data_IF_986165517315
#
_entry.id   IF_986165517315
#
_cell.length_a   1.000
_cell.length_b   1.000
_cell.length_c   1.000
_cell.angle_alpha   90.00
_cell.angle_beta   90.00
_cell.angle_gamma   90.00
#
_symmetry.space_group_name_H-M   'P 1'
#
loop_
_entity.id
_entity.type
_entity.pdbx_description
1 polymer ?
#
# COMPACT_ATOMS: atom_id res chain seq x y z
N UNK A 1 -0.31 23.79 -3.64
CA UNK A 1 -1.06 23.11 -4.52
C UNK A 1 -1.52 22.92 -5.60
N UNK A 2 -1.93 22.40 -6.34
CA UNK A 2 -2.16 22.51 -7.73
C UNK A 2 -3.56 23.41 -7.85
N UNK A 3 -4.07 23.34 -6.58
CA UNK A 3 -5.23 24.94 -6.48
C UNK A 3 -4.52 26.11 -6.96
N UNK A 4 -3.56 26.49 -6.23
CA UNK A 4 -2.22 27.93 -6.17
C UNK A 4 -1.38 27.41 -7.33
N UNK A 5 -1.24 26.60 -8.56
CA UNK A 5 -0.43 26.76 -10.16
C UNK A 5 1.11 26.65 -9.24
N UNK A 6 0.89 26.21 -8.46
CA UNK A 6 2.34 25.80 -7.62
C UNK A 6 3.21 25.15 -9.12
N UNK A 7 4.54 26.11 -9.11
CA UNK A 7 5.29 25.07 -10.53
C UNK A 7 5.78 23.63 -10.38
N UNK A 8 6.00 23.64 -8.69
CA UNK A 8 6.26 22.11 -8.32
C UNK A 8 5.23 20.99 -8.59
N UNK A 9 4.26 21.29 -9.56
CA UNK A 9 3.66 20.42 -9.56
C UNK A 9 4.17 19.30 -10.10
N UNK A 10 3.68 17.84 -9.78
CA UNK A 10 4.40 16.71 -10.53
C UNK A 10 3.83 16.56 -11.57
N UNK A 11 4.74 16.33 -13.21
CA UNK A 11 4.78 15.69 -14.34
C UNK A 11 3.67 14.59 -14.26
N UNK A 12 3.79 13.16 -13.23
CA UNK A 12 3.26 12.47 -13.66
C UNK A 12 2.87 11.57 -11.75
N UNK A 13 1.48 10.88 -11.78
CA UNK A 13 1.47 10.33 -10.19
C UNK A 13 1.40 8.79 -10.90
N UNK A 14 1.88 8.28 -10.24
CA UNK A 14 1.80 6.22 -10.57
C UNK A 14 1.08 5.98 -8.90
N UNK A 15 -0.01 5.67 -8.76
CA UNK A 15 -0.39 4.66 -7.53
C UNK A 15 -0.75 3.58 -7.81
N UNK A 16 -0.34 2.43 -6.89
CA UNK A 16 0.06 1.44 -7.07
C UNK A 16 -0.33 0.55 -6.23
N UNK A 17 -1.01 -0.78 -5.90
CA UNK A 17 -2.23 -1.21 -4.74
C UNK A 17 -2.42 0.10 -3.87
N UNK A 18 -3.08 0.82 -4.01
CA UNK A 18 -3.09 2.35 -3.28
C UNK A 18 -4.75 2.08 -2.87
N UNK A 19 -4.91 2.12 -1.25
CA UNK A 19 -6.45 2.31 -0.97
C UNK A 19 -7.32 3.55 -0.96
N UNK A 20 -7.14 4.19 -2.05
CA UNK A 20 -7.50 5.57 -2.60
C UNK A 20 -9.06 5.22 -1.96
N UNK A 21 -9.80 4.46 -2.38
CA UNK A 21 -10.98 4.76 -1.61
C UNK A 21 -11.20 2.76 -1.55
N UNK A 22 -10.95 2.67 -0.18
CA UNK A 22 -11.57 1.67 0.67
C UNK A 22 -13.12 0.59 1.01
N UNK A 23 -13.85 1.74 0.68
CA UNK A 23 -15.22 1.05 0.28
C UNK A 23 -15.54 0.68 -0.59
N UNK A 24 -14.87 0.31 -2.02
CA UNK A 24 -14.88 -0.50 -3.28
C UNK A 24 -13.88 -1.94 -2.81
N UNK A 25 -15.37 -3.09 -2.79
CA UNK A 25 -14.51 -4.55 -3.15
C UNK A 25 -13.88 -4.70 -1.61
N UNK A 26 -14.15 -4.30 -0.44
CA UNK A 26 -13.32 -4.31 0.91
C UNK A 26 -12.82 -5.62 1.62
N UNK A 27 -11.54 -5.76 1.43
CA UNK A 27 -10.69 -6.86 1.85
C UNK A 27 -10.91 -7.17 3.75
N UNK A 28 -10.27 -8.41 4.28
CA UNK A 28 -10.29 -8.24 5.47
C UNK A 28 -9.56 -7.29 6.07
N UNK A 29 -7.91 -6.85 5.35
CA UNK A 29 -7.42 -5.52 5.96
C UNK A 29 -8.84 -4.79 6.25
N UNK A 30 -9.54 -4.69 5.25
CA UNK A 30 -10.52 -2.96 5.37
C UNK A 30 -11.60 -3.45 6.30
N UNK A 31 -12.16 -4.80 6.24
CA UNK A 31 -12.88 -5.07 8.07
C UNK A 31 -12.40 -5.18 8.80
N UNK A 32 -11.22 -5.34 9.02
CA UNK A 32 -10.42 -5.35 10.02
C UNK A 32 -10.15 -3.80 10.89
N UNK A 33 -10.09 -3.07 9.84
CA UNK A 33 -9.80 -1.43 10.14
C UNK A 33 -10.99 -0.54 10.52
N UNK A 34 -12.08 -1.31 10.25
CA UNK A 34 -13.72 -0.68 10.66
C UNK A 34 -14.57 -1.67 11.57
N UNK A 35 -13.64 -2.53 12.18
CA UNK A 35 -14.32 -3.67 13.03
C UNK A 35 -14.49 -2.56 14.79
N UNK A 36 -13.51 -2.03 14.40
CA UNK A 36 -13.12 -1.61 16.06
C UNK A 36 -13.34 -0.14 16.00
N UNK A 37 -13.58 0.96 16.98
CA UNK A 37 -13.40 2.30 17.37
C UNK A 37 -11.58 2.35 17.43
N UNK A 38 -11.57 3.50 16.82
CA UNK A 38 -9.94 4.09 16.58
C UNK A 38 -8.62 4.08 18.09
N UNK A 39 -9.84 4.70 19.30
CA UNK A 39 -9.05 4.19 20.57
C UNK A 39 -8.88 3.16 21.09
N UNK A 40 -9.59 1.75 20.22
CA UNK A 40 -9.23 0.69 20.36
C UNK A 40 -7.54 0.11 19.94
N UNK A 41 -7.46 1.09 18.78
CA UNK A 41 -6.22 -0.06 17.96
C UNK A 41 -5.12 1.18 19.08
N UNK A 42 -5.28 2.19 19.30
CA UNK A 42 -4.57 2.79 20.08
C UNK A 42 -3.99 2.32 21.16
N UNK A 43 -5.20 1.96 21.90
CA UNK A 43 -4.96 1.32 23.36
C UNK A 43 -4.24 -0.14 23.02
N UNK A 44 -4.35 -0.99 22.15
CA UNK A 44 -4.27 -1.90 22.00
C UNK A 44 -2.62 -2.38 20.92
N UNK A 45 -2.43 -1.74 19.90
CA UNK A 45 -1.50 -1.72 19.16
C UNK A 45 -0.27 -0.66 19.08
N UNK A 46 -0.69 0.79 20.09
CA UNK A 46 0.57 1.17 20.32
C UNK A 46 1.10 1.39 21.56
N UNK A 47 2.43 1.16 21.58
CA UNK A 47 3.10 0.85 22.50
C UNK A 47 4.06 1.67 23.11
N UNK A 48 5.17 2.14 23.95
CA UNK A 48 5.68 3.08 24.01
C UNK A 48 7.70 2.01 23.42
N UNK A 49 8.38 2.75 23.25
CA UNK A 49 9.57 2.06 22.51
C UNK A 49 10.15 2.46 24.09
N UNK A 50 11.11 0.79 24.56
CA UNK A 50 11.86 0.12 25.51
C UNK A 50 13.07 1.08 25.57
N UNK A 51 12.94 1.54 26.60
CA UNK A 51 14.30 2.53 27.41
C UNK A 51 15.95 2.20 26.82
N UNK A 52 16.15 0.95 26.15
CA UNK A 52 16.81 0.46 26.08
C UNK A 52 17.52 0.65 24.52
N UNK A 53 16.40 1.39 23.79
CA UNK A 53 16.51 1.48 22.33
C UNK A 53 16.56 3.30 21.71
N UNK A 54 17.23 3.40 20.56
CA UNK A 54 17.04 4.91 20.74
C UNK A 54 15.63 5.08 20.00
N UNK A 55 15.10 6.23 20.89
CA UNK A 55 13.62 6.94 20.60
C UNK A 55 13.02 6.15 21.84
N UNK A 56 13.62 5.75 22.84
CA UNK A 56 12.96 5.29 23.89
C UNK A 56 11.29 6.69 24.43
N UNK A 57 10.59 6.13 24.86
CA UNK A 57 9.19 6.50 25.06
C UNK A 57 8.51 6.81 24.03
N UNK A 58 9.14 7.00 22.90
CA UNK A 58 8.40 7.16 21.72
C UNK A 58 6.97 5.96 21.72
N UNK A 59 6.07 6.97 21.18
CA UNK A 59 4.79 5.61 21.22
C UNK A 59 5.04 5.65 19.15
N UNK A 60 4.58 4.33 19.20
CA UNK A 60 4.74 3.64 18.06
C UNK A 60 4.13 2.48 17.76
N UNK A 61 3.55 1.92 16.70
CA UNK A 61 3.09 0.84 16.06
C UNK A 61 4.22 -0.07 16.16
N UNK A 62 4.42 -1.06 16.68
CA UNK A 62 5.85 -1.68 16.77
C UNK A 62 6.02 -3.05 15.93
N UNK A 63 6.83 -2.95 14.86
CA UNK A 63 6.89 -4.20 14.06
C UNK A 63 6.81 -5.44 14.51
N UNK A 64 6.85 -5.88 15.63
CA UNK A 64 7.06 -7.21 15.97
C UNK A 64 5.03 -7.39 16.22
N UNK A 65 4.39 -6.84 15.96
CA UNK A 65 2.84 -6.58 15.78
C UNK A 65 2.39 -6.97 15.02
N UNK A 66 3.28 -5.99 13.84
CA UNK A 66 2.50 -5.70 12.53
C UNK A 66 3.30 -7.23 12.07
N UNK A 67 4.35 -7.45 11.97
CA UNK A 67 4.48 -8.89 11.64
C UNK A 67 3.61 -10.02 12.09
N UNK A 68 3.44 -10.20 13.56
CA UNK A 68 2.33 -11.26 13.85
C UNK A 68 1.50 -10.91 13.26
N UNK A 69 0.64 -9.50 12.47
CA UNK A 69 -0.33 -9.85 12.19
C UNK A 69 -0.38 -10.18 10.70
N UNK A 70 0.44 -9.76 10.04
CA UNK A 70 0.85 -10.38 8.36
C UNK A 70 1.10 -11.53 8.72
N UNK A 71 1.80 -12.42 9.50
CA UNK A 71 1.89 -13.70 9.43
C UNK A 71 0.56 -14.63 9.75
N UNK A 72 -0.36 -13.66 10.65
CA UNK A 72 -1.50 -14.28 11.35
C UNK A 72 -2.48 -14.48 9.49
N UNK A 73 -2.07 -13.43 8.93
CA UNK A 73 -3.13 -13.61 7.58
C UNK A 73 -2.31 -14.39 6.83
N UNK A 74 -3.42 -15.14 5.77
CA UNK A 74 -3.26 -16.45 5.35
C UNK A 74 -2.19 -17.52 5.89
N UNK A 75 -2.40 -18.22 6.73
CA UNK A 75 -1.39 -18.87 7.63
C UNK A 75 -1.11 -20.20 7.02
N UNK A 76 -1.97 -20.76 5.89
CA UNK A 76 -1.70 -21.81 5.45
C UNK A 76 -0.64 -21.62 4.31
N UNK A 77 -0.92 -20.51 3.60
CA UNK A 77 0.50 -19.88 2.35
C UNK A 77 1.85 -19.92 2.88
N UNK A 78 2.33 -19.16 4.46
CA UNK A 78 2.70 -19.29 5.36
C UNK A 78 3.32 -20.70 5.81
N UNK A 79 2.72 -21.70 5.90
CA UNK A 79 2.92 -23.27 6.50
C UNK A 79 3.20 -23.57 5.20
N UNK A 80 2.40 -23.74 3.77
CA UNK A 80 3.28 -24.48 2.74
C UNK A 80 4.06 -23.79 2.39
N UNK A 81 4.29 -22.84 2.12
CA UNK A 81 6.32 -21.91 1.60
C UNK A 81 7.51 -22.66 2.73
N UNK A 82 7.13 -22.76 3.80
CA UNK A 82 8.19 -23.12 4.76
C UNK A 82 8.56 -24.76 4.54
N UNK A 83 7.11 -25.41 4.13
CA UNK A 83 7.14 -26.42 4.34
C UNK A 83 8.21 -27.24 2.80
N UNK A 84 7.79 -26.15 1.26
CA UNK A 84 8.04 -26.03 0.04
C UNK A 84 9.83 -26.25 0.28
N UNK A 85 10.11 -24.45 1.19
CA UNK A 85 11.46 -24.49 1.78
C UNK A 85 12.42 -25.26 2.09
N UNK A 86 11.76 -26.52 3.23
CA UNK A 86 12.29 -27.38 3.78
C UNK A 86 12.81 -28.60 2.49
N UNK A 87 11.68 -28.71 1.41
CA UNK A 87 11.54 -29.81 0.46
C UNK A 87 12.60 -29.39 -0.47
N UNK A 88 12.86 -28.32 -1.00
CA UNK A 88 13.97 -27.87 -1.55
C UNK A 88 15.16 -28.01 -1.23
N UNK A 89 15.51 -27.57 -0.15
CA UNK A 89 16.88 -27.92 0.52
C UNK A 89 17.26 -29.06 0.58
N UNK A 90 16.33 -30.01 0.75
CA UNK A 90 16.34 -31.41 1.11
C UNK A 90 16.61 -32.02 -0.50
N UNK A 91 16.06 -31.53 -1.43
CA UNK A 91 16.29 -32.44 -3.43
C UNK A 91 17.12 -31.33 -3.52
N UNK A 92 17.80 -30.40 -3.10
CA UNK A 92 18.89 -29.59 -3.98
C UNK A 92 18.49 -28.44 -4.83
N UNK A 93 17.27 -28.09 -4.37
CA UNK A 93 16.66 -27.08 -5.66
C UNK A 93 17.00 -25.96 -5.08
N UNK A 94 18.39 -25.57 -4.75
CA UNK A 94 18.81 -24.28 -4.31
C UNK A 94 18.30 -23.04 -4.53
N UNK A 95 17.99 -22.97 -6.00
CA UNK A 95 17.91 -21.37 -6.41
C UNK A 95 16.24 -21.38 -6.43
N UNK A 96 15.59 -22.08 -6.20
CA UNK A 96 14.12 -22.17 -4.85
C UNK A 96 13.88 -21.93 -3.74
N UNK A 97 14.98 -22.64 -3.18
CA UNK A 97 14.96 -22.48 -1.83
C UNK A 97 15.30 -21.03 -1.02
N UNK A 98 16.68 -20.27 -2.25
CA UNK A 98 16.93 -19.10 -2.19
C UNK A 98 16.06 -18.00 -2.60
N UNK A 99 15.38 -18.09 -3.31
CA UNK A 99 14.29 -17.12 -3.85
C UNK A 99 13.57 -17.13 -2.43
N UNK A 100 12.63 -18.51 -2.04
CA UNK A 100 11.70 -18.13 -0.85
C UNK A 100 12.45 -17.87 0.49
N UNK A 101 13.57 -17.90 0.74
CA UNK A 101 14.57 -17.34 1.84
C UNK A 101 14.26 -15.89 1.67
N UNK A 102 14.51 -15.11 0.45
CA UNK A 102 14.66 -14.10 0.22
C UNK A 102 13.84 -12.96 0.41
N UNK A 103 12.63 -13.96 -0.20
CA UNK A 103 11.00 -13.86 0.03
C UNK A 103 10.83 -13.04 1.56
N UNK A 104 11.41 -14.03 2.18
CA UNK A 104 10.94 -14.20 3.50
C UNK A 104 11.86 -13.04 4.79
N UNK A 105 13.25 -13.25 4.51
CA UNK A 105 13.63 -12.19 4.55
C UNK A 105 13.73 -10.36 4.39
N UNK A 106 13.15 -10.11 3.52
CA UNK A 106 12.46 -8.99 3.04
C UNK A 106 11.07 -8.56 4.03
N UNK A 107 10.34 -10.09 4.46
CA UNK A 107 9.33 -10.07 4.78
C UNK A 107 9.35 -9.56 6.19
N UNK A 108 10.56 -10.46 6.65
CA UNK A 108 10.69 -9.83 8.08
C UNK A 108 11.01 -8.66 8.43
N UNK A 109 11.67 -7.76 7.42
CA UNK A 109 12.16 -6.73 7.66
C UNK A 109 11.58 -5.72 8.01
N UNK A 110 10.72 -5.54 9.45
CA UNK A 110 9.80 -4.45 9.97
C UNK A 110 10.52 -3.30 10.33
N UNK A 111 9.75 -2.00 10.74
CA UNK A 111 10.03 -1.25 11.70
C UNK A 111 9.15 -0.52 12.07
N UNK A 112 9.14 -0.20 13.03
CA UNK A 112 8.09 0.21 14.48
C UNK A 112 7.64 2.04 13.60
N UNK A 113 6.19 1.60 13.00
CA UNK A 113 5.61 3.15 12.59
C UNK A 113 5.30 4.10 13.84
N UNK A 114 5.65 5.23 13.88
CA UNK A 114 5.14 6.28 14.02
C UNK A 114 3.35 5.72 14.72
N UNK A 115 3.28 6.15 16.05
CA UNK A 115 1.59 5.85 16.33
C UNK A 115 0.72 7.22 15.55
N UNK A 116 1.07 8.52 15.94
CA UNK A 116 0.53 9.20 15.14
C UNK A 116 0.01 8.76 13.41
N UNK A 117 1.46 8.58 12.65
CA UNK A 117 1.07 8.10 11.43
C UNK A 117 -0.24 6.72 11.21
N UNK A 118 0.38 6.06 12.15
CA UNK A 118 -0.39 4.77 11.78
C UNK A 118 -2.24 5.22 12.44
N UNK A 119 -2.54 5.94 13.82
CA UNK A 119 -3.44 5.86 14.08
C UNK A 119 -4.20 6.92 12.77
N UNK A 120 -3.84 7.95 12.29
CA UNK A 120 -4.16 8.70 11.04
C UNK A 120 -4.29 7.81 9.91
N UNK A 121 -3.39 7.15 9.45
CA UNK A 121 -3.69 6.27 8.33
C UNK A 121 -4.92 5.32 8.66
N UNK A 122 -5.66 4.72 9.48
CA UNK A 122 -6.46 3.81 10.34
C UNK A 122 -7.63 4.96 9.84
N UNK A 123 -7.56 5.87 10.64
CA UNK A 123 -9.03 6.25 10.96
C UNK A 123 -9.13 7.71 9.45
N UNK A 124 -8.16 8.35 8.68
CA UNK A 124 -8.42 8.69 7.63
C UNK A 124 -9.22 8.06 6.13
N UNK A 125 -7.92 7.05 5.97
CA UNK A 125 -7.91 5.87 5.20
C UNK A 125 -9.16 4.77 4.81
N UNK A 126 -8.76 4.30 6.44
CA UNK A 126 -9.84 3.05 5.99
C UNK A 126 -10.89 2.90 7.07
N UNK A 127 -11.45 4.43 7.90
CA UNK A 127 -12.30 4.42 8.56
C UNK A 127 -13.00 5.81 7.97
N UNK A 128 -12.85 6.71 7.55
CA UNK A 128 -13.46 8.18 7.87
C UNK A 128 -13.86 7.91 6.27
N UNK A 129 -12.25 7.33 5.27
CA UNK A 129 -12.55 7.50 3.89
C UNK A 129 -12.17 8.78 3.53
N UNK A 130 -11.66 9.85 4.28
CA UNK A 130 -11.61 10.77 4.11
C UNK A 130 -11.34 11.64 2.51
N UNK A 131 -10.29 11.13 1.89
CA UNK A 131 -9.76 11.63 0.74
C UNK A 131 -10.49 11.33 -0.53
N UNK A 132 -11.11 10.20 -0.25
CA UNK A 132 -12.59 9.33 -1.15
C UNK A 132 -13.69 10.32 -1.13
N UNK A 133 -13.95 10.75 -0.16
CA UNK A 133 -15.26 11.43 0.71
C UNK A 133 -15.24 12.58 0.49
N UNK A 134 -13.80 13.38 -0.06
CA UNK A 134 -13.49 14.96 -0.52
C UNK A 134 -13.88 15.47 1.23
N UNK A 135 -13.38 15.30 2.02
CA UNK A 135 -13.00 15.72 3.42
C UNK A 135 -11.88 15.94 3.94
N UNK A 136 -10.69 15.12 3.52
CA UNK A 136 -9.48 14.90 3.40
C UNK A 136 -8.73 16.84 3.91
N UNK A 137 -8.15 17.07 5.34
CA UNK A 137 -7.88 18.47 5.14
C UNK A 137 -6.22 18.43 5.25
N UNK A 138 -6.03 19.59 4.98
CA UNK A 138 -4.28 19.35 4.70
C UNK A 138 -3.89 21.25 4.99
N UNK A 139 -3.33 21.44 6.62
CA UNK A 139 -3.04 23.09 6.80
C UNK A 139 -4.06 23.70 6.89
N UNK A 140 -5.53 23.18 7.03
CA UNK A 140 -6.57 23.95 7.18
C UNK A 140 -6.92 24.04 6.19
N UNK A 141 -7.14 23.05 4.95
CA UNK A 141 -7.92 23.53 3.62
C UNK A 141 -8.04 22.13 2.84
N UNK A 142 -9.34 21.73 2.63
CA UNK A 142 -9.74 20.44 2.40
C UNK A 142 -9.10 20.66 0.98
N UNK A 143 -8.63 19.29 0.51
CA UNK A 143 -7.89 18.86 -0.59
C UNK A 143 -8.79 18.80 -1.72
N UNK A 144 -8.80 19.77 -2.47
CA UNK A 144 -9.51 19.36 -3.90
C UNK A 144 -8.43 18.35 -5.03
N UNK A 145 -8.87 17.18 -5.27
CA UNK A 145 -8.49 16.66 -6.64
C UNK A 145 -8.28 17.18 -7.43
N UNK A 146 -9.47 17.66 -7.68
CA UNK A 146 -10.30 18.10 -9.14
C UNK A 146 -9.10 19.36 -9.91
N UNK A 147 -8.35 20.13 -8.78
CA UNK A 147 -7.44 21.12 -9.05
C UNK A 147 -6.50 20.43 -10.03
N UNK A 148 -6.46 19.20 -9.86
CA UNK A 148 -5.33 18.45 -10.54
C UNK A 148 -5.56 18.39 -12.54
N UNK A 149 -5.05 19.32 -13.17
CA UNK A 149 -5.54 19.36 -14.59
C UNK A 149 -4.22 19.04 -15.55
N UNK A 150 -2.80 19.09 -14.83
CA UNK A 150 -1.79 18.67 -15.88
C UNK A 150 -0.92 17.72 -15.96
N UNK A 151 -1.24 16.44 -14.50
CA UNK A 151 -0.66 15.52 -14.25
C UNK A 151 -0.63 14.35 -14.72
N UNK A 152 0.04 13.47 -15.57
CA UNK A 152 0.00 12.14 -15.91
C UNK A 152 -0.78 11.32 -14.80
N UNK A 153 -1.78 10.64 -15.09
CA UNK A 153 -2.21 9.32 -13.81
C UNK A 153 -2.15 8.35 -14.07
N UNK A 154 -1.34 7.12 -13.33
CA UNK A 154 -1.19 5.52 -13.74
C UNK A 154 -1.71 5.32 -12.07
N UNK A 155 -2.74 4.30 -12.31
CA UNK A 155 -3.11 3.50 -11.51
C UNK A 155 -2.93 1.50 -11.88
N UNK A 156 -2.33 1.28 -11.13
CA UNK A 156 -2.25 0.05 -11.00
C UNK A 156 -2.22 -1.08 -9.82
N UNK A 157 -3.17 -1.93 -10.04
CA UNK A 157 -3.95 -3.34 -9.32
C UNK A 157 -3.43 -4.47 -9.57
N UNK A 158 -3.07 -5.45 -8.93
CA UNK A 158 -3.15 -6.65 -8.68
C UNK A 158 -4.50 -7.49 -8.90
N UNK A 159 -4.38 -8.13 -9.65
CA UNK A 159 -5.89 -9.14 -9.67
C UNK A 159 -5.85 -9.79 -8.49
N UNK A 160 -4.95 -10.82 -7.95
CA UNK A 160 -4.86 -11.41 -6.61
C UNK A 160 -4.93 -10.68 -5.91
N UNK A 161 -4.99 -9.48 -5.53
CA UNK A 161 -4.22 -8.28 -4.04
C UNK A 161 -5.77 -8.76 -3.25
N UNK A 162 -5.16 -9.49 -2.13
CA UNK A 162 -5.58 -9.32 -1.05
C UNK A 162 -5.68 -8.40 0.18
N UNK A 163 -5.18 -7.56 -0.21
CA UNK A 163 -4.78 -5.97 1.18
C UNK A 163 -5.63 -5.02 0.24
N UNK A 164 -5.42 -4.76 -1.22
CA UNK A 164 -6.09 -3.54 -1.86
C UNK A 164 -6.61 -4.26 -2.84
N UNK A 165 -8.09 -4.65 -2.93
CA UNK A 165 -8.51 -5.07 -3.99
C UNK A 165 -8.84 -4.56 -5.44
N UNK A 166 -9.38 -4.78 -6.45
CA UNK A 166 -9.11 -4.37 -7.67
C UNK A 166 -10.66 -3.28 -6.82
N UNK A 167 -10.14 -2.34 -7.72
CA UNK A 167 -11.71 -0.69 -7.98
C UNK A 167 -10.58 0.10 -6.62
N UNK A 168 -9.87 -0.47 -5.68
CA UNK A 168 -9.90 1.29 -4.64
C UNK A 168 -8.87 2.31 -5.08
N UNK A 169 -7.73 1.33 -5.95
CA UNK A 169 -6.86 2.20 -6.95
C UNK A 169 -7.09 3.46 -7.42
N UNK A 170 -8.20 2.45 -8.62
CA UNK A 170 -8.49 3.66 -10.20
C UNK A 170 -9.14 3.58 -8.99
N UNK A 171 -10.46 4.21 -8.48
CA UNK A 171 -11.18 5.36 -8.23
C UNK A 171 -10.33 6.58 -7.76
N UNK A 172 -8.81 6.53 -7.67
CA UNK A 172 -8.06 8.04 -8.10
C UNK A 172 -8.89 8.74 -9.08
N UNK A 173 -9.23 7.90 -10.28
CA UNK A 173 -9.47 8.27 -11.66
C UNK A 173 -10.89 9.37 -11.35
N UNK A 174 -11.75 8.90 -10.75
CA UNK A 174 -12.95 9.32 -10.95
C UNK A 174 -12.40 10.89 -9.57
N UNK A 175 -12.07 10.68 -8.38
CA UNK A 175 -11.36 11.83 -7.83
C UNK A 175 -10.65 13.16 -8.24
N UNK A 176 -9.76 12.48 -9.38
CA UNK A 176 -9.02 13.59 -10.55
C UNK A 176 -9.87 13.51 -11.66
N UNK A 177 -10.87 14.38 -11.16
CA UNK A 177 -12.45 15.08 -12.44
C UNK A 177 -11.54 15.95 -13.19
N UNK A 178 -10.87 16.84 -12.77
CA UNK A 178 -10.29 17.77 -13.66
C UNK A 178 -8.96 17.30 -15.04
N UNK A 179 -8.82 15.66 -14.93
CA UNK A 179 -7.54 15.44 -15.42
C UNK A 179 -8.85 15.22 -17.14
N UNK A 180 -8.01 15.31 -17.92
CA UNK A 180 -8.30 14.81 -19.48
C UNK A 180 -8.63 13.83 -19.40
N UNK A 181 -9.61 12.46 -20.15
CA UNK A 181 -9.21 10.93 -20.32
C UNK A 181 -7.72 10.64 -20.78
N UNK A 182 -7.64 11.19 -21.42
CA UNK A 182 -6.37 10.50 -22.25
C UNK A 182 -4.94 10.98 -21.13
N UNK A 183 -5.34 11.89 -20.03
CA UNK A 183 -4.55 11.39 -19.31
C UNK A 183 -4.08 10.25 -18.35
N UNK A 184 -5.23 9.75 -18.13
CA UNK A 184 -5.48 8.60 -16.92
C UNK A 184 -5.87 7.31 -17.62
N UNK A 185 -4.10 6.72 -17.19
CA UNK A 185 -3.97 4.95 -17.62
C UNK A 185 -4.43 4.01 -16.82
N UNK A 186 -4.74 3.25 -16.60
CA UNK A 186 -5.47 1.99 -15.78
C UNK A 186 -5.09 0.94 -16.22
N UNK A 187 -4.14 -0.09 -15.28
CA UNK A 187 -3.57 -1.52 -15.54
C UNK A 187 -3.63 -2.27 -14.25
N UNK A 188 -4.52 -3.21 -14.89
CA UNK A 188 -4.42 -4.55 -13.79
C UNK A 188 -4.07 -5.79 -14.56
N UNK A 189 -2.97 -5.81 -12.81
CA UNK A 189 -1.94 -6.76 -13.51
C UNK A 189 -2.22 -8.36 -13.41
N UNK A 190 -2.35 -9.45 -14.05
CA UNK A 190 -2.93 -10.73 -13.97
C UNK A 190 -1.98 -11.64 -13.24
N UNK A 191 -2.48 -12.47 -12.46
CA UNK A 191 -2.19 -13.01 -11.52
C UNK A 191 -0.88 -12.87 -10.32
N UNK A 192 -1.30 -11.59 -10.10
CA UNK A 192 -0.35 -11.07 -9.08
C UNK A 192 -0.99 -10.44 -8.27
N UNK A 193 -0.69 -10.65 -6.74
CA UNK A 193 -1.11 -10.13 -5.46
C UNK A 193 -0.60 -8.73 -5.00
N UNK A 194 -0.71 -8.69 -4.08
CA UNK A 194 -0.22 -6.69 -3.35
C UNK A 194 1.82 -7.17 -3.79
N UNK A 195 1.92 -7.89 -3.24
CA UNK A 195 3.68 -7.60 -3.82
C UNK A 195 3.67 -7.69 -5.14
N UNK A 196 3.39 -8.39 -6.11
CA UNK A 196 3.45 -8.53 -6.89
C UNK A 196 3.24 -7.47 -8.24
N UNK A 197 2.68 -6.56 -7.40
CA UNK A 197 2.41 -4.87 -8.13
C UNK A 197 3.85 -4.51 -7.98
N UNK A 198 4.77 -4.62 -7.23
CA UNK A 198 5.70 -3.49 -6.99
C UNK A 198 7.20 -4.92 -6.90
N UNK A 199 7.08 -5.86 -7.01
CA UNK A 199 8.19 -6.61 -7.04
C UNK A 199 8.01 -7.83 -7.49
N UNK A 200 9.43 -8.17 -8.10
CA UNK A 200 9.45 -10.02 -8.46
C UNK A 200 9.32 -9.62 -10.35
N UNK A 201 9.20 -10.80 -11.00
CA UNK A 201 9.45 -10.90 -12.35
C UNK A 201 8.20 -10.15 -12.90
N UNK A 202 6.90 -10.23 -12.78
CA UNK A 202 5.71 -9.41 -12.86
C UNK A 202 5.93 -8.05 -13.28
N UNK A 203 6.54 -7.40 -12.22
CA UNK A 203 6.62 -6.05 -11.57
C UNK A 203 8.21 -5.54 -12.99
N UNK A 204 9.09 -6.76 -13.12
CA UNK A 204 10.15 -6.08 -13.49
C UNK A 204 10.20 -6.08 -15.40
N UNK A 205 9.27 -6.92 -15.78
CA UNK A 205 9.01 -7.42 -17.12
C UNK A 205 7.81 -6.75 -17.88
N UNK A 206 6.97 -6.03 -17.01
CA UNK A 206 5.48 -5.77 -17.12
C UNK A 206 4.82 -4.57 -16.90
N UNK A 207 4.87 -4.11 -15.52
CA UNK A 207 4.67 -3.27 -14.33
C UNK A 207 5.47 -1.60 -14.76
N UNK A 208 7.11 -2.21 -14.63
CA UNK A 208 8.04 -1.27 -14.51
C UNK A 208 8.36 -0.21 -15.85
N UNK A 209 8.32 -1.46 -16.78
CA UNK A 209 8.19 -0.75 -18.36
C UNK A 209 6.82 0.42 -18.53
N UNK A 210 5.99 0.37 -18.15
CA UNK A 210 5.04 1.21 -18.16
C UNK A 210 5.46 2.31 -17.51
N UNK A 211 5.65 2.18 -15.84
CA UNK A 211 5.49 3.24 -14.98
C UNK A 211 6.77 3.77 -15.93
N UNK A 212 7.61 3.71 -16.22
CA UNK A 212 9.15 4.05 -16.76
C UNK A 212 8.44 4.55 -17.87
N UNK A 213 7.60 4.35 -18.73
CA UNK A 213 7.33 5.07 -20.00
C UNK A 213 5.92 6.28 -19.29
N UNK A 214 5.46 6.18 -19.13
CA UNK A 214 4.72 6.86 -18.17
C UNK A 214 5.82 8.46 -17.69
N UNK A 215 6.85 7.90 -17.16
CA UNK A 215 7.59 9.06 -16.48
C UNK A 215 8.06 9.57 -17.44
N UNK A 216 8.51 8.53 -18.85
CA UNK A 216 9.50 9.42 -19.88
C UNK A 216 8.71 10.33 -20.89
N UNK A 217 7.24 9.85 -21.25
CA UNK A 217 6.35 10.63 -22.19
C UNK A 217 6.07 11.86 -20.77
N UNK A 218 5.54 12.05 -19.90
CA UNK A 218 5.40 13.31 -19.17
C UNK A 218 6.50 14.35 -19.14
N UNK A 219 7.54 13.92 -19.82
CA UNK A 219 8.95 15.35 -19.86
C UNK A 219 8.63 16.57 -20.82
#
# INVERSE_FOLDING_TARGET
MSEDDNPAQPRSMSLMAGPIDCRINPTEVNKLATSKPIEWFEKNLVHDVPLRYAGAMRRVYPGFLQLTAFMSMNPDRHRKAFADLYHHIATGDIEKAEATRQFYEEYFAVNDLAAEFYLETVKLVFQDYALAQGELNYRGRTVDTRAIRRTALFTVEGERDDICSIGQTVAAHDLCGGLAPFRKTHHVQLGVGHYGVFSGRRWQQQIYPRVRELIHVSQ
#
